data_IF_057017759925
#
_entry.id   IF_057017759925
#
_cell.length_a   1.000
_cell.length_b   1.000
_cell.length_c   1.000
_cell.angle_alpha   90.00
_cell.angle_beta   90.00
_cell.angle_gamma   90.00
#
_symmetry.space_group_name_H-M   'P 1'
#
loop_
_entity.id
_entity.type
_entity.pdbx_description
1 polymer ?
#
# COMPACT_ATOMS: atom_id res chain seq x y z
N UNK A 1 -34.57 14.80 -5.98
CA UNK A 1 -34.24 14.66 -6.20
C UNK A 1 -33.61 14.27 -5.87
N UNK A 2 -33.35 13.55 -6.61
CA UNK A 2 -32.89 13.32 -6.21
C UNK A 2 -32.12 12.61 -5.69
N UNK A 3 -31.65 12.72 -5.46
CA UNK A 3 -31.28 11.57 -4.95
C UNK A 3 -30.73 11.18 -4.56
N UNK A 4 -30.92 10.80 -4.66
CA UNK A 4 -31.00 9.86 -3.64
C UNK A 4 -30.03 8.96 -4.93
N UNK A 5 -29.52 8.99 -5.24
CA UNK A 5 -29.20 8.88 -5.93
C UNK A 5 -28.32 8.43 -5.56
N UNK A 6 -28.02 7.99 -4.45
CA UNK A 6 -26.88 8.59 -4.23
C UNK A 6 -26.59 6.85 -4.14
N UNK A 7 -26.36 6.45 -4.66
CA UNK A 7 -25.80 5.06 -4.76
C UNK A 7 -24.52 5.55 -3.61
N UNK A 8 -25.01 4.36 -3.11
CA UNK A 8 -23.75 4.56 -1.75
C UNK A 8 -23.17 3.64 -2.58
N UNK A 9 -21.83 3.93 -2.56
CA UNK A 9 -21.13 2.51 -3.24
C UNK A 9 -19.66 2.12 -1.79
N UNK A 10 -20.11 1.34 -1.62
CA UNK A 10 -19.63 0.29 -0.65
C UNK A 10 -18.06 0.41 -0.52
N UNK A 11 -17.30 0.45 0.27
CA UNK A 11 -15.51 0.96 -0.04
C UNK A 11 -15.56 -0.42 0.06
N UNK A 12 -14.34 -0.84 -0.42
CA UNK A 12 -13.59 -2.82 -0.47
C UNK A 12 -12.33 -2.40 0.58
N UNK A 13 -12.16 -3.54 1.13
CA UNK A 13 -10.84 -3.84 1.85
C UNK A 13 -9.65 -4.36 0.90
N UNK A 14 -8.66 -3.28 1.13
CA UNK A 14 -7.11 -3.72 -0.09
C UNK A 14 -5.87 -3.67 1.08
N UNK A 15 -5.32 -3.80 -0.05
CA UNK A 15 -3.88 -3.89 0.47
C UNK A 15 -2.59 -3.88 -0.56
N UNK A 16 -2.21 -2.56 -0.02
CA UNK A 16 -1.45 -2.14 -1.34
C UNK A 16 0.05 -2.26 -0.96
N UNK A 17 0.72 -2.46 -1.55
CA UNK A 17 2.31 -3.21 -1.78
C UNK A 17 2.71 -1.82 -2.72
N UNK A 18 3.50 -0.76 -1.82
CA UNK A 18 4.38 0.11 -3.26
C UNK A 18 5.78 -0.20 -3.16
N UNK A 19 6.15 0.00 -3.83
CA UNK A 19 7.60 -0.83 -3.46
C UNK A 19 8.44 1.14 -4.10
N UNK A 20 8.96 1.03 -3.04
CA UNK A 20 10.13 2.83 -3.21
C UNK A 20 11.56 2.45 -3.00
N UNK A 21 12.17 3.29 -3.19
CA UNK A 21 13.60 3.18 -3.36
C UNK A 21 14.20 3.35 -2.22
N UNK A 22 15.36 2.33 -1.28
CA UNK A 22 15.44 2.17 -0.50
C UNK A 22 16.42 3.19 0.16
N UNK A 23 17.17 4.22 -0.80
CA UNK A 23 18.38 5.33 -0.23
C UNK A 23 17.20 5.90 -0.19
N UNK A 24 16.32 6.80 -1.06
CA UNK A 24 15.27 7.65 -0.91
C UNK A 24 15.01 7.58 0.58
N UNK A 25 13.80 6.35 0.67
CA UNK A 25 13.50 6.18 2.02
C UNK A 25 14.28 6.21 3.40
N UNK A 26 15.22 5.91 2.97
CA UNK A 26 16.38 6.23 4.05
C UNK A 26 16.73 7.37 4.58
N UNK A 27 16.62 8.48 3.50
CA UNK A 27 16.76 10.01 3.53
C UNK A 27 16.15 10.56 3.96
N UNK A 28 14.60 10.33 3.57
CA UNK A 28 13.51 11.32 3.88
C UNK A 28 12.20 10.22 4.08
N UNK A 29 12.27 9.22 5.07
CA UNK A 29 10.88 8.48 5.38
C UNK A 29 9.54 9.16 5.18
N UNK A 30 9.76 10.35 5.76
CA UNK A 30 8.72 11.23 5.98
C UNK A 30 7.87 11.49 4.91
N UNK A 31 8.61 12.04 3.55
CA UNK A 31 8.20 12.33 2.52
C UNK A 31 7.96 11.28 1.43
N UNK A 32 8.48 10.07 1.78
CA UNK A 32 7.87 8.99 0.67
C UNK A 32 6.77 8.43 1.47
N UNK A 33 6.77 8.42 2.36
CA UNK A 33 5.29 8.38 3.22
C UNK A 33 4.40 8.89 2.70
N UNK A 34 4.45 10.42 2.81
CA UNK A 34 3.54 11.31 2.46
C UNK A 34 3.29 11.20 1.16
N UNK A 35 4.13 10.87 0.63
CA UNK A 35 3.92 10.64 -0.96
C UNK A 35 3.00 9.63 -1.61
N UNK A 36 3.16 8.84 -0.36
CA UNK A 36 2.34 7.78 -0.73
C UNK A 36 0.69 7.70 -0.45
N UNK A 37 1.08 8.32 0.81
CA UNK A 37 -0.50 8.55 1.43
C UNK A 37 -1.66 9.63 0.71
N UNK A 38 -0.76 10.63 -0.27
CA UNK A 38 -1.49 11.42 -0.83
C UNK A 38 -1.87 10.48 -2.44
N UNK A 39 -1.22 9.86 -3.20
CA UNK A 39 -1.69 8.90 -3.48
C UNK A 39 -3.33 8.32 -3.46
N UNK A 40 -2.97 7.51 -2.23
CA UNK A 40 -4.57 7.04 -1.70
C UNK A 40 -5.47 8.05 -1.12
N UNK A 41 -4.96 8.97 -1.17
CA UNK A 41 -5.97 10.51 -0.53
C UNK A 41 -6.75 10.41 -1.93
N UNK A 42 -6.29 10.98 -3.08
CA UNK A 42 -6.60 11.15 -4.07
C UNK A 42 -7.12 10.14 -4.90
N UNK A 43 -7.40 8.84 -4.40
CA UNK A 43 -8.08 8.18 -5.61
C UNK A 43 -9.54 7.82 -3.97
N UNK A 44 -9.20 8.00 -2.91
CA UNK A 44 -10.67 8.38 -2.33
C UNK A 44 -10.42 6.90 -1.08
N UNK A 45 -8.82 6.38 -1.13
CA UNK A 45 -8.68 5.85 0.10
C UNK A 45 -8.85 6.18 1.45
N UNK A 46 -9.12 5.26 2.75
CA UNK A 46 -8.94 5.53 3.76
C UNK A 46 -8.06 4.73 4.36
N UNK A 47 -7.17 5.08 4.76
CA UNK A 47 -5.79 4.41 4.99
C UNK A 47 -6.16 3.69 6.89
N UNK A 48 -5.95 2.76 6.84
CA UNK A 48 -6.66 1.52 8.14
C UNK A 48 -4.88 1.45 9.05
N UNK A 49 -4.06 0.89 8.56
CA UNK A 49 -2.73 1.12 8.82
C UNK A 49 -1.35 0.90 7.97
N UNK A 50 -0.56 1.50 7.95
CA UNK A 50 1.00 1.10 7.44
C UNK A 50 2.22 1.21 7.92
N UNK A 51 3.15 0.01 6.94
CA UNK A 51 4.45 0.36 7.56
C UNK A 51 4.96 -0.14 6.67
N UNK A 52 6.37 -0.20 7.10
CA UNK A 52 7.71 -0.63 6.18
C UNK A 52 6.90 -2.49 5.99
N UNK A 53 7.18 -2.78 5.14
CA UNK A 53 7.26 -4.17 5.03
C UNK A 53 8.61 -5.82 4.88
N UNK A 54 9.22 -4.89 3.41
CA UNK A 54 10.30 -5.68 3.80
C UNK A 54 11.43 -4.42 2.45
N UNK A 55 13.18 -4.30 2.87
CA UNK A 55 13.79 -3.86 2.39
C UNK A 55 14.53 -4.49 1.94
N UNK A 56 15.73 -4.40 0.74
CA UNK A 56 16.61 -5.57 0.71
C UNK A 56 16.95 -5.19 -1.23
N UNK A 57 17.85 -6.23 -1.70
CA UNK A 57 18.19 -6.50 -2.78
C UNK A 57 16.79 -6.57 -3.74
N UNK A 58 16.96 -5.74 -5.09
CA UNK A 58 15.78 -6.51 -6.09
C UNK A 58 16.48 -7.45 -6.68
N UNK A 59 15.72 -8.75 -6.93
CA UNK A 59 16.14 -9.38 -8.25
C UNK A 59 16.60 -8.79 -9.37
N UNK A 60 15.85 -8.01 -9.77
CA UNK A 60 16.65 -7.36 -10.92
C UNK A 60 16.60 -5.46 -11.22
N UNK A 61 17.37 -4.89 -11.39
CA UNK A 61 17.02 -3.32 -11.52
C UNK A 61 15.93 -2.91 -11.91
N UNK A 62 15.60 -2.14 -11.44
CA UNK A 62 13.84 -1.56 -11.92
C UNK A 62 14.59 0.24 -11.88
N UNK A 63 14.32 0.70 -12.87
CA UNK A 63 14.80 2.47 -13.40
C UNK A 63 16.11 2.74 -12.31
N UNK A 64 17.13 1.93 -12.55
CA UNK A 64 18.48 2.28 -12.43
C UNK A 64 18.75 1.96 -11.10
N UNK A 65 17.61 1.04 -9.95
CA UNK A 65 17.87 1.05 -9.05
C UNK A 65 18.16 -0.22 -8.32
N UNK A 66 18.38 -0.94 -7.47
CA UNK A 66 18.96 -2.28 -7.05
C UNK A 66 18.61 -2.65 -6.02
N UNK A 67 18.57 -1.64 -5.09
CA UNK A 67 17.65 -2.26 -4.07
C UNK A 67 16.26 -1.11 -3.63
N UNK A 68 15.40 -1.96 -3.20
CA UNK A 68 13.73 -1.47 -2.56
C UNK A 68 13.11 -1.80 -1.83
N UNK A 69 12.57 -0.85 -1.22
CA UNK A 69 11.66 -1.08 0.54
C UNK A 69 10.55 -1.21 -0.14
N UNK A 70 9.58 -2.34 0.52
CA UNK A 70 8.27 -2.65 0.38
C UNK A 70 7.39 -1.37 0.83
N UNK A 71 6.19 -0.59 0.99
CA UNK A 71 5.95 -0.22 2.02
C UNK A 71 4.36 -0.87 1.93
N UNK A 72 4.04 -1.01 2.78
CA UNK A 72 2.20 -1.83 2.85
C UNK A 72 1.43 -0.69 3.51
N UNK A 73 0.70 -0.62 3.05
CA UNK A 73 -0.64 0.33 3.46
C UNK A 73 -2.03 -0.88 3.13
N UNK A 74 -2.94 -0.90 3.81
CA UNK A 74 -4.59 -1.71 4.31
C UNK A 74 -5.02 -0.36 4.56
N UNK A 75 -5.97 -0.57 3.46
CA UNK A 75 -7.05 0.64 3.11
C UNK A 75 -8.46 0.13 2.74
N UNK A 76 -9.85 0.96 2.86
CA UNK A 76 -10.18 0.81 2.29
C UNK A 76 -10.24 2.23 1.50
N UNK A 77 -11.13 1.89 0.12
CA UNK A 77 -11.75 2.79 -0.54
C UNK A 77 -12.72 1.90 -1.33
N UNK A 78 -13.55 2.87 -2.29
CA UNK A 78 -14.32 2.30 -3.30
C UNK A 78 -13.70 2.47 -4.69
N UNK A 79 -14.13 0.80 -4.98
CA UNK A 79 -13.75 0.02 -5.99
C UNK A 79 -13.60 1.12 -7.52
N UNK A 80 -14.04 2.12 -7.44
CA UNK A 80 -14.32 3.27 -8.59
C UNK A 80 -12.66 4.13 -8.46
N UNK A 81 -12.35 4.39 -7.71
CA UNK A 81 -11.05 4.61 -7.04
C UNK A 81 -9.73 3.76 -7.15
N UNK A 82 -9.68 2.50 -7.94
CA UNK A 82 -8.47 2.39 -8.36
C UNK A 82 -7.88 2.73 -9.84
N UNK A 83 -8.42 3.28 -10.50
CA UNK A 83 -7.70 3.60 -11.62
C UNK A 83 -7.16 5.03 -10.97
N UNK A 84 -7.74 6.28 -10.65
CA UNK A 84 -6.68 6.58 -9.71
C UNK A 84 -5.90 6.74 -9.20
N UNK A 85 -6.04 5.56 -8.37
CA UNK A 85 -4.38 4.82 -7.50
C UNK A 85 -3.59 4.82 -8.36
N UNK A 86 -3.69 3.79 -9.56
CA UNK A 86 -2.70 3.32 -10.19
C UNK A 86 -2.54 4.37 -11.15
N UNK A 87 -2.76 5.39 -11.48
CA UNK A 87 -2.63 6.09 -12.60
C UNK A 87 -1.51 7.25 -11.73
N UNK A 88 -1.88 7.40 -10.51
CA UNK A 88 -1.69 9.08 -9.37
C UNK A 88 0.15 8.06 -9.32
N UNK A 89 0.34 6.41 -8.74
CA UNK A 89 1.48 5.68 -8.89
C UNK A 89 2.20 5.97 -9.89
N UNK A 90 1.53 5.59 -11.08
CA UNK A 90 2.57 6.04 -12.21
C UNK A 90 2.86 7.22 -12.22
N UNK A 91 2.15 8.26 -11.58
CA UNK A 91 2.97 9.36 -12.26
C UNK A 91 3.68 10.04 -10.96
N UNK A 92 3.74 9.21 -10.23
CA UNK A 92 4.78 9.46 -8.56
C UNK A 92 5.86 8.74 -8.96
N UNK A 93 6.67 10.11 -8.56
CA UNK A 93 8.78 9.76 -8.74
C UNK A 93 8.75 9.12 -8.29
N UNK A 94 8.30 8.96 -6.50
CA UNK A 94 8.43 8.23 -5.67
C UNK A 94 8.06 6.44 -5.66
N UNK A 95 7.05 6.49 -6.04
CA UNK A 95 6.88 5.10 -6.19
C UNK A 95 7.01 4.14 -7.74
N UNK A 96 8.02 3.13 -7.43
CA UNK A 96 8.61 2.34 -8.52
C UNK A 96 7.43 1.53 -9.23
N UNK A 97 7.13 1.03 -8.18
CA UNK A 97 5.50 -0.05 -8.35
C UNK A 97 4.44 -0.38 -7.93
N UNK A 98 3.47 -0.35 -8.01
CA UNK A 98 2.76 -0.29 -6.79
C UNK A 98 1.57 -2.71 -7.06
N UNK A 99 1.01 -2.42 -6.26
CA UNK A 99 0.45 -3.74 -6.47
C UNK A 99 -1.06 -3.87 -5.52
N UNK A 100 -1.43 -3.75 -5.82
CA UNK A 100 -3.44 -3.88 -4.97
C UNK A 100 -4.02 -5.02 -4.71
N UNK A 101 -3.93 -5.70 -3.69
CA UNK A 101 -4.79 -6.43 -3.61
C UNK A 101 -6.40 -6.75 -2.40
N UNK A 102 -7.15 -6.83 -2.87
CA UNK A 102 -8.58 -7.03 -2.38
C UNK A 102 -8.75 -8.20 -1.35
N UNK A 103 -9.20 -7.80 -0.31
CA UNK A 103 -9.45 -8.92 0.95
C UNK A 103 -10.77 -9.23 1.42
N UNK A 104 -10.73 -10.48 1.93
CA UNK A 104 -12.49 -10.59 2.64
C UNK A 104 -11.68 -9.78 4.23
N UNK A 105 -12.85 -8.98 4.76
CA UNK A 105 -13.17 -8.52 6.13
C UNK A 105 -12.15 -9.10 6.61
N UNK A 106 -12.17 -10.68 7.11
CA UNK A 106 -11.55 -11.20 7.97
C UNK A 106 -10.05 -11.51 8.00
N UNK A 107 -9.77 -11.08 6.21
CA UNK A 107 -8.67 -11.38 6.31
C UNK A 107 -7.57 -9.50 6.41
N UNK A 108 -8.31 -8.99 6.00
CA UNK A 108 -8.25 -7.70 5.88
C UNK A 108 -7.66 -7.34 7.67
N UNK A 109 -9.14 -7.74 8.90
CA UNK A 109 -8.89 -7.42 10.44
C UNK A 109 -7.43 -8.32 10.14
N UNK A 110 -7.43 -9.50 10.00
CA UNK A 110 -5.94 -10.18 10.58
C UNK A 110 -4.67 -9.22 10.57
N UNK A 111 -4.56 -8.81 8.59
CA UNK A 111 -3.57 -8.69 8.61
C UNK A 111 -3.35 -6.94 9.45
N UNK A 112 -4.23 -5.81 9.48
CA UNK A 112 -4.34 -5.35 10.04
C UNK A 112 -3.80 -5.15 11.76
N UNK A 113 -4.45 -6.32 11.92
CA UNK A 113 -3.60 -6.92 13.58
C UNK A 113 -2.26 -6.99 13.91
N UNK A 114 -1.87 -7.32 12.45
CA UNK A 114 -0.19 -7.78 12.44
C UNK A 114 0.40 -6.88 12.19
N UNK A 115 0.09 -5.73 11.64
CA UNK A 115 0.88 -4.64 11.33
C UNK A 115 0.77 -3.64 12.49
N UNK A 116 -0.42 -3.56 13.29
CA UNK A 116 -0.20 -2.51 13.79
C UNK A 116 0.43 -3.10 15.86
N UNK A 117 0.94 -4.68 15.49
CA UNK A 117 1.54 -5.30 16.70
C UNK A 117 0.61 -5.64 17.04
N UNK A 118 -0.80 -6.18 17.55
CA UNK A 118 -1.62 -7.01 17.95
C UNK A 118 -1.15 -8.00 18.26
N UNK A 119 -0.69 -8.99 17.43
CA UNK A 119 -0.65 -9.95 16.72
C UNK A 119 0.89 -9.83 17.02
N UNK A 120 1.60 -10.44 18.01
CA UNK A 120 2.73 -11.16 17.89
C UNK A 120 3.50 -11.70 16.77
N UNK A 121 4.52 -11.11 16.32
CA UNK A 121 5.10 -11.52 15.75
C UNK A 121 5.27 -12.44 14.94
N UNK A 122 4.83 -13.19 15.69
CA UNK A 122 4.94 -14.08 14.55
C UNK A 122 5.18 -14.33 13.26
N UNK A 123 4.96 -14.28 13.11
CA UNK A 123 5.49 -13.34 11.75
C UNK A 123 5.50 -13.83 11.23
N UNK A 124 6.43 -14.01 11.61
CA UNK A 124 7.27 -13.76 10.82
C UNK A 124 7.33 -14.32 9.75
N UNK A 125 7.19 -14.14 9.85
CA UNK A 125 7.61 -14.76 8.96
C UNK A 125 7.80 -15.01 7.79
N UNK A 126 7.43 -15.13 7.33
CA UNK A 126 7.97 -15.50 6.20
C UNK A 126 8.07 -15.17 5.36
N UNK A 127 8.30 -15.30 5.16
CA UNK A 127 8.72 -15.54 4.66
C UNK A 127 9.02 -16.16 3.61
N UNK A 128 9.14 -15.81 2.97
CA UNK A 128 9.13 -16.15 2.37
C UNK A 128 9.38 -16.29 1.42
N UNK A 129 9.54 -16.50 1.41
CA UNK A 129 9.51 -16.53 1.56
C UNK A 129 10.30 -16.72 0.75
N UNK A 130 9.95 -17.02 0.83
CA UNK A 130 10.34 -17.10 0.61
C UNK A 130 11.07 -17.47 -0.54
N UNK A 131 11.15 -18.07 -0.35
CA UNK A 131 11.07 -18.09 -1.14
C UNK A 131 11.34 -18.57 -1.38
#
# INVERSE_FOLDING_TARGET
VTVAVQKVVKPHNYEGMFLVDSGKFATDPDGVINDIMNVLKRAGAEVVAHRPWADGKLAYEINGMKKGLHYIVMFTMPGSGMKTLVRQSQLSETIIRQMVIRHPQSIFDANVNALTGAVPAQQEAPAPDAE
#
